data_IF_660828828247
#
_entry.id   IF_660828828247
#
_cell.length_a   1.000
_cell.length_b   1.000
_cell.length_c   1.000
_cell.angle_alpha   90.00
_cell.angle_beta   90.00
_cell.angle_gamma   90.00
#
_symmetry.space_group_name_H-M   'P 1'
#
loop_
_entity.id
_entity.type
_entity.pdbx_description
1 polymer ?
#
# COMPACT_ATOMS: atom_id res chain seq x y z
N UNK A 1 1.13 10.38 7.46
CA UNK A 1 1.14 9.85 6.09
C UNK A 1 -0.17 9.34 5.70
N UNK A 2 -1.05 9.29 6.47
CA UNK A 2 -2.92 9.23 6.56
C UNK A 2 -3.41 10.81 6.13
N UNK A 3 -3.04 12.00 6.95
CA UNK A 3 -3.08 12.85 6.68
C UNK A 3 -2.83 13.59 5.15
N UNK A 4 -2.09 12.64 4.47
CA UNK A 4 -1.43 13.31 2.91
C UNK A 4 -2.31 12.48 2.12
N UNK A 5 -2.89 11.59 2.53
CA UNK A 5 -3.74 10.39 1.58
C UNK A 5 -5.12 11.00 1.69
N UNK A 6 -5.76 11.25 3.03
CA UNK A 6 -6.97 12.25 3.16
C UNK A 6 -6.80 13.97 2.23
N UNK A 7 -6.00 14.37 2.37
CA UNK A 7 -5.52 15.61 1.78
C UNK A 7 -5.58 15.57 0.17
N UNK A 8 -5.02 14.25 0.08
CA UNK A 8 -5.68 13.72 -1.61
C UNK A 8 -6.94 13.18 -1.70
N UNK A 9 -7.60 12.53 -1.25
CA UNK A 9 -8.99 12.21 -1.25
C UNK A 9 -9.89 13.55 -1.63
N UNK A 10 -9.58 14.53 -0.17
CA UNK A 10 -10.63 15.79 -0.61
C UNK A 10 -10.26 16.92 -1.71
N UNK A 11 -8.92 16.49 -2.67
CA UNK A 11 -8.89 16.77 -3.78
C UNK A 11 -9.44 16.83 -5.21
N UNK A 12 -10.10 15.21 -4.79
CA UNK A 12 -10.69 14.69 -6.10
C UNK A 12 -12.06 13.82 -5.47
N UNK A 13 -12.56 14.44 -7.27
CA UNK A 13 -14.16 14.01 -6.89
C UNK A 13 -14.49 13.04 -6.10
N UNK A 14 -16.07 12.64 -5.84
CA UNK A 14 -16.82 11.66 -5.52
C UNK A 14 -16.58 10.31 -5.79
N UNK A 15 -16.33 10.50 -7.18
CA UNK A 15 -16.25 9.07 -7.76
C UNK A 15 -14.47 8.81 -8.21
N UNK A 16 -13.76 9.41 -8.06
CA UNK A 16 -12.26 9.25 -8.29
C UNK A 16 -11.55 8.09 -7.44
N UNK A 17 -11.37 7.67 -8.02
CA UNK A 17 -10.46 6.13 -7.47
C UNK A 17 -9.12 6.71 -7.29
N UNK A 18 -8.69 6.15 -6.16
CA UNK A 18 -6.84 6.14 -5.91
C UNK A 18 -6.09 4.79 -5.91
N UNK A 19 -5.74 4.68 -6.61
CA UNK A 19 -4.51 3.44 -6.48
C UNK A 19 -3.18 3.48 -6.46
N UNK A 20 -3.16 2.76 -4.87
CA UNK A 20 -1.59 2.99 -4.39
C UNK A 20 -1.30 1.03 -4.49
N UNK A 21 0.20 1.87 -5.60
CA UNK A 21 1.28 0.72 -6.23
C UNK A 21 2.27 0.08 -4.53
N UNK A 22 2.30 -0.44 -3.97
CA UNK A 22 2.89 -1.28 -3.30
C UNK A 22 3.86 -2.65 -3.72
N UNK A 23 5.40 -1.86 -3.81
CA UNK A 23 6.24 -2.42 -3.95
C UNK A 23 6.73 -3.92 -3.18
N UNK A 24 6.15 -5.04 -3.50
CA UNK A 24 6.96 -6.17 -2.30
C UNK A 24 8.21 -7.01 -2.38
N UNK A 25 8.91 -6.78 -1.68
CA UNK A 25 10.59 -7.43 -2.26
C UNK A 25 10.49 -8.72 -1.77
N UNK A 26 10.38 -9.74 -2.90
CA UNK A 26 10.48 -11.10 -2.96
C UNK A 26 11.46 -11.50 -2.75
N UNK A 27 12.51 -11.85 -1.22
CA UNK A 27 13.94 -12.39 -1.29
C UNK A 27 13.39 -13.98 -0.74
N UNK A 28 14.57 -14.84 -1.37
CA UNK A 28 14.47 -16.19 -0.88
C UNK A 28 14.28 -16.87 0.08
N UNK A 29 14.01 -16.10 1.31
CA UNK A 29 14.00 -16.53 2.50
C UNK A 29 12.56 -15.70 2.94
N UNK A 30 11.12 -16.95 3.39
CA UNK A 30 10.06 -16.17 4.13
C UNK A 30 10.30 -15.93 5.33
N UNK A 31 10.98 -16.03 6.33
CA UNK A 31 11.48 -15.45 7.32
C UNK A 31 12.09 -13.90 7.50
N UNK A 32 12.86 -13.43 6.36
CA UNK A 32 13.45 -11.87 6.01
C UNK A 32 11.75 -11.35 5.94
N UNK A 33 10.64 -11.86 5.06
CA UNK A 33 10.00 -10.99 4.56
C UNK A 33 8.70 -10.29 5.54
N UNK A 34 8.81 -11.23 6.74
CA UNK A 34 8.32 -10.89 7.92
C UNK A 34 8.85 -9.87 8.83
N UNK A 35 10.37 -9.59 8.49
CA UNK A 35 11.25 -8.17 9.34
C UNK A 35 10.92 -7.48 8.81
N UNK A 36 11.27 -7.38 7.40
CA UNK A 36 11.34 -5.86 6.33
C UNK A 36 10.20 -5.29 5.85
N UNK A 37 8.94 -6.69 5.92
CA UNK A 37 7.77 -5.57 5.48
C UNK A 37 6.80 -5.42 6.22
N UNK A 38 6.72 -4.99 7.38
CA UNK A 38 6.17 -4.84 8.20
C UNK A 38 5.40 -3.81 8.14
N UNK A 39 5.47 -2.44 7.76
CA UNK A 39 5.24 -1.13 7.37
C UNK A 39 4.05 -1.42 6.18
N UNK A 40 4.26 -2.33 5.32
CA UNK A 40 3.43 -2.72 4.21
C UNK A 40 2.07 -3.23 4.88
N UNK A 41 2.26 -4.05 5.11
CA UNK A 41 1.17 -5.17 6.16
C UNK A 41 0.42 -4.14 6.75
N UNK A 42 1.21 -3.36 7.44
CA UNK A 42 0.44 -2.10 8.62
C UNK A 42 -0.59 -1.47 7.77
N UNK A 43 0.25 -0.81 6.57
CA UNK A 43 -0.44 0.64 5.72
C UNK A 43 -1.41 -0.58 5.19
N UNK A 44 -1.55 -1.76 4.30
CA UNK A 44 -2.57 -2.17 3.45
C UNK A 44 -4.12 -2.47 4.56
N UNK A 45 -3.71 -2.98 5.99
CA UNK A 45 -4.64 -3.13 6.78
C UNK A 45 -5.30 -1.82 7.18
N UNK A 46 -4.56 -0.33 7.38
CA UNK A 46 -5.02 0.44 7.39
C UNK A 46 -6.05 1.24 6.37
N UNK A 47 -5.40 1.27 5.01
CA UNK A 47 -6.12 1.24 3.89
C UNK A 47 -6.85 0.79 3.15
N UNK A 48 -7.00 -0.69 3.80
CA UNK A 48 -8.57 -1.53 3.79
C UNK A 48 -9.60 -0.73 4.28
N UNK A 49 -9.99 0.00 5.37
CA UNK A 49 -10.97 0.71 5.35
C UNK A 49 -11.19 1.97 5.10
N UNK A 50 -10.12 2.57 3.88
CA UNK A 50 -10.24 3.61 3.62
C UNK A 50 -11.14 3.19 2.22
N UNK A 51 -12.61 4.22 1.96
CA UNK A 51 -13.41 4.19 0.50
C UNK A 51 -12.78 4.82 -0.56
N UNK A 52 -12.85 4.22 -1.39
CA UNK A 52 -12.21 4.52 -3.12
C UNK A 52 -11.09 4.29 -3.19
N UNK A 53 -10.36 3.76 -2.68
CA UNK A 53 -8.72 3.05 -2.72
C UNK A 53 -8.22 1.61 -3.39
N UNK A 54 -7.94 1.55 -4.22
CA UNK A 54 -7.30 0.29 -4.88
C UNK A 54 -5.90 -0.10 -4.26
N UNK A 55 -5.64 -1.16 -3.79
CA UNK A 55 -4.55 -1.70 -3.49
C UNK A 55 -3.71 -2.33 -4.11
N UNK A 56 -2.84 -2.30 -4.76
CA UNK A 56 -1.67 -3.22 -5.74
C UNK A 56 -1.01 -3.79 -5.27
N UNK A 57 -0.42 -4.85 -4.93
CA UNK A 57 1.18 -5.43 -4.71
C UNK A 57 1.96 -6.14 -5.57
N UNK A 58 2.63 -5.35 -5.73
CA UNK A 58 3.42 -5.64 -7.37
C UNK A 58 4.78 -6.45 -6.85
N UNK A 59 5.27 -7.74 -6.71
CA UNK A 59 6.70 -8.51 -6.62
C UNK A 59 7.79 -7.44 -7.58
N UNK A 60 8.45 -6.82 -6.30
CA UNK A 60 9.76 -6.75 -7.27
C UNK A 60 10.78 -7.64 -6.84
N UNK A 61 11.01 -8.40 -7.47
CA UNK A 61 12.75 -9.32 -7.67
C UNK A 61 13.87 -8.63 -8.33
N UNK A 62 14.35 -7.61 -6.82
CA UNK A 62 16.07 -7.69 -7.25
C UNK A 62 17.06 -8.36 -7.63
N UNK A 63 16.82 -8.77 -8.66
CA UNK A 63 18.30 -9.66 -9.52
C UNK A 63 20.15 -9.18 -9.32
#
# INVERSE_FOLDING_TARGET
>A
MLTYIRRLQSNIGPNDVITIVIPEFETKKMWHMLLHNQSGMLLRLRLLREKNIIITTVPLMLK
#
